data_IF_764438758271
#
_entry.id   IF_764438758271
#
_cell.length_a   1.000
_cell.length_b   1.000
_cell.length_c   1.000
_cell.angle_alpha   90.00
_cell.angle_beta   90.00
_cell.angle_gamma   90.00
#
_symmetry.space_group_name_H-M   'P 1'
#
loop_
_entity.id
_entity.type
_entity.pdbx_description
1 polymer ?
#
# COMPACT_ATOMS: atom_id res chain seq x y z
N UNK A 1 1.47 -10.77 22.18
CA UNK A 1 0.99 -11.54 21.20
C UNK A 1 -0.20 -11.06 21.31
N UNK A 2 -1.04 -11.08 21.98
CA UNK A 2 -2.74 -10.34 21.76
C UNK A 2 -2.67 -9.31 21.83
N UNK A 3 -1.82 -8.18 21.80
CA UNK A 3 -2.49 -6.73 22.20
C UNK A 3 -2.00 -6.03 20.71
N UNK A 4 -1.59 -6.78 19.64
CA UNK A 4 -2.01 -6.50 18.26
C UNK A 4 -2.47 -7.57 17.32
N UNK A 5 -2.75 -6.82 16.16
CA UNK A 5 -3.17 -8.34 15.03
C UNK A 5 -2.03 -8.20 14.16
N UNK A 6 -1.49 -9.76 14.35
CA UNK A 6 -0.45 -9.63 13.16
C UNK A 6 -1.11 -9.98 11.68
N UNK A 7 -0.34 -9.32 11.01
CA UNK A 7 -0.39 -9.73 9.33
C UNK A 7 0.70 -9.91 8.91
N UNK A 8 1.10 -10.99 7.62
CA UNK A 8 1.97 -11.34 7.22
C UNK A 8 1.74 -11.45 5.32
N UNK A 9 2.38 -11.71 4.57
CA UNK A 9 2.24 -12.00 3.57
C UNK A 9 2.66 -13.44 2.78
N UNK A 10 2.10 -13.33 1.20
CA UNK A 10 2.59 -14.63 0.44
C UNK A 10 2.24 -14.45 -0.93
N UNK A 11 2.83 -15.21 -2.08
CA UNK A 11 2.64 -15.02 -3.08
C UNK A 11 3.80 -14.28 -3.84
N UNK A 12 5.04 -13.90 -3.17
CA UNK A 12 6.14 -13.54 -3.49
C UNK A 12 7.45 -14.42 -3.14
N UNK A 13 8.73 -13.67 -3.50
CA UNK A 13 9.54 -14.19 -2.93
C UNK A 13 10.38 -13.62 -4.00
N UNK A 14 11.79 -14.04 -3.30
CA UNK A 14 13.20 -14.39 -4.28
C UNK A 14 13.26 -15.94 -4.60
N UNK A 15 14.13 -15.87 -5.62
CA UNK A 15 14.78 -17.05 -6.53
C UNK A 15 15.80 -17.28 -7.15
N UNK A 16 16.67 -17.73 -6.67
CA UNK A 16 18.20 -17.73 -7.33
C UNK A 16 17.66 -18.87 -8.72
N UNK A 17 17.63 -17.57 -9.77
CA UNK A 17 17.52 -18.56 -11.15
C UNK A 17 18.55 -19.02 -11.88
N UNK A 18 19.97 -18.00 -11.39
CA UNK A 18 20.95 -18.47 -12.00
C UNK A 18 22.17 -19.55 -11.16
N UNK A 19 21.82 -19.61 -10.10
CA UNK A 19 22.22 -19.94 -8.59
C UNK A 19 24.21 -19.47 -8.53
N UNK A 20 23.81 -18.35 -8.96
CA UNK A 20 24.64 -16.97 -8.48
C UNK A 20 24.57 -16.53 -7.36
N UNK A 21 24.04 -16.84 -6.49
CA UNK A 21 23.17 -16.29 -4.91
C UNK A 21 22.56 -15.03 -5.30
N UNK A 22 21.82 -14.60 -6.58
CA UNK A 22 21.46 -13.22 -6.68
C UNK A 22 20.02 -13.58 -6.59
N UNK A 23 18.79 -13.31 -5.76
CA UNK A 23 17.82 -13.34 -5.93
C UNK A 23 17.00 -12.30 -6.33
N UNK A 24 16.17 -13.16 -7.80
CA UNK A 24 15.05 -12.19 -8.79
C UNK A 24 13.65 -12.63 -8.22
N UNK A 25 13.11 -11.57 -7.93
CA UNK A 25 11.83 -11.57 -7.78
C UNK A 25 10.84 -12.05 -8.85
N UNK A 26 10.11 -12.88 -7.79
CA UNK A 26 8.93 -13.92 -8.31
C UNK A 26 7.70 -13.76 -8.03
N UNK A 27 6.55 -13.56 -8.27
CA UNK A 27 5.24 -14.00 -8.23
C UNK A 27 4.65 -15.12 -8.53
N UNK A 28 4.07 -15.87 -7.42
CA UNK A 28 3.89 -17.28 -7.49
C UNK A 28 2.54 -17.09 -6.55
N UNK A 29 1.60 -17.15 -7.32
CA UNK A 29 0.16 -17.54 -6.48
C UNK A 29 -0.69 -19.06 -6.57
N UNK A 30 0.65 -19.84 -6.46
CA UNK A 30 -0.61 -21.45 -6.62
C UNK A 30 -0.10 -21.95 -5.43
N UNK A 31 -1.37 -22.75 -5.37
CA UNK A 31 -2.16 -22.82 -4.08
C UNK A 31 -0.94 -23.90 -3.42
N UNK A 32 0.02 -24.32 -3.27
CA UNK A 32 1.37 -25.54 -2.77
C UNK A 32 2.28 -24.13 -2.37
N UNK A 33 2.64 -23.51 -3.39
CA UNK A 33 3.43 -21.90 -2.36
C UNK A 33 2.72 -21.25 -1.93
N UNK A 34 1.64 -20.80 -1.33
CA UNK A 34 0.82 -20.35 -0.64
C UNK A 34 1.19 -21.10 0.47
N UNK A 35 0.67 -22.51 0.59
CA UNK A 35 1.09 -23.32 1.78
C UNK A 35 2.06 -23.52 2.12
N UNK A 36 3.07 -23.42 1.37
CA UNK A 36 4.71 -23.38 2.02
C UNK A 36 4.96 -22.47 2.58
N UNK A 37 4.67 -20.70 2.04
CA UNK A 37 5.16 -19.76 2.62
C UNK A 37 4.13 -19.30 3.78
N UNK A 38 3.26 -19.94 4.25
CA UNK A 38 2.43 -19.82 5.18
C UNK A 38 3.31 -20.43 6.40
N UNK A 39 3.45 -21.90 6.18
CA UNK A 39 4.27 -22.41 7.15
C UNK A 39 5.81 -21.99 7.58
N UNK A 40 6.68 -21.61 6.42
CA UNK A 40 7.57 -20.50 6.27
C UNK A 40 7.66 -19.37 7.63
N UNK A 41 6.15 -18.27 7.01
CA UNK A 41 6.03 -17.45 7.93
C UNK A 41 6.02 -17.63 9.49
N UNK A 42 5.00 -18.68 10.02
CA UNK A 42 4.27 -19.05 11.18
C UNK A 42 6.00 -19.08 12.11
N UNK A 43 6.84 -20.54 11.17
CA UNK A 43 8.23 -20.62 11.93
C UNK A 43 9.47 -19.17 12.38
N UNK A 44 8.99 -18.66 11.11
CA UNK A 44 9.69 -17.07 10.94
C UNK A 44 9.58 -16.41 12.10
N UNK A 45 8.05 -16.46 12.59
CA UNK A 45 7.22 -15.42 13.53
C UNK A 45 7.37 -16.24 15.31
N UNK A 46 7.63 -17.59 14.89
CA UNK A 46 7.38 -18.31 16.19
C UNK A 46 5.64 -17.99 17.10
N UNK A 47 4.61 -18.27 15.57
CA UNK A 47 3.28 -18.44 15.96
C UNK A 47 2.95 -19.40 15.71
N UNK A 48 1.69 -20.06 15.77
CA UNK A 48 0.91 -20.92 15.37
C UNK A 48 -0.34 -20.32 14.38
N UNK A 49 -0.75 -18.96 14.61
CA UNK A 49 -1.57 -18.48 13.54
C UNK A 49 -1.12 -17.25 13.82
N UNK A 50 -1.52 -16.67 12.02
CA UNK A 50 -1.35 -14.99 11.70
C UNK A 50 -2.74 -14.58 11.98
N UNK A 51 -3.21 -13.16 11.97
CA UNK A 51 -4.30 -13.09 12.44
C UNK A 51 -4.90 -12.22 10.70
N UNK A 52 -4.18 -11.90 9.81
CA UNK A 52 -4.21 -11.53 8.19
C UNK A 52 -2.90 -11.58 7.70
N UNK A 53 -3.59 -12.76 6.44
CA UNK A 53 -2.41 -13.17 5.93
C UNK A 53 -3.12 -12.97 4.08
N UNK A 54 -1.87 -11.84 4.07
CA UNK A 54 -2.37 -11.66 2.59
C UNK A 54 -1.26 -12.25 1.24
N UNK A 55 -2.39 -12.39 -0.16
CA UNK A 55 -1.32 -12.41 -1.08
C UNK A 55 -1.28 -11.53 -1.78
N UNK A 56 0.21 -11.17 -1.46
CA UNK A 56 0.69 -10.03 -1.74
C UNK A 56 1.30 -9.40 -3.23
N UNK A 57 0.77 -10.18 -4.26
CA UNK A 57 0.57 -9.57 -5.31
C UNK A 57 -0.60 -10.92 -6.16
N UNK A 58 -0.84 -10.62 -6.97
CA UNK A 58 -1.79 -11.94 -8.02
C UNK A 58 -1.22 -12.16 -9.12
N UNK A 59 -0.62 -13.58 -9.12
CA UNK A 59 -0.17 -14.32 -9.78
C UNK A 59 -1.05 -14.55 -10.95
N UNK A 60 -0.99 -13.47 -12.39
CA UNK A 60 -2.47 -13.40 -13.32
C UNK A 60 -1.93 -14.87 -14.16
N UNK A 61 -0.92 -15.68 -14.04
CA UNK A 61 -0.74 -17.25 -14.81
C UNK A 61 -2.11 -18.17 -14.04
N UNK A 62 -2.33 -17.71 -12.28
CA UNK A 62 -3.14 -18.42 -11.62
C UNK A 62 -4.32 -17.74 -11.41
N UNK A 63 -5.95 -18.43 -11.70
CA UNK A 63 -6.52 -18.10 -11.22
C UNK A 63 -7.04 -17.53 -10.05
N UNK A 64 -7.51 -16.51 -9.86
CA UNK A 64 -7.42 -15.61 -8.01
C UNK A 64 -8.22 -16.08 -7.40
N UNK A 65 -9.40 -17.31 -7.63
CA UNK A 65 -10.04 -18.05 -7.21
C UNK A 65 -9.38 -19.89 -6.55
N UNK A 66 -8.47 -19.78 -7.55
CA UNK A 66 -7.71 -21.39 -6.45
C UNK A 66 -6.72 -20.79 -5.65
N UNK A 67 -5.76 -19.35 -5.88
CA UNK A 67 -4.91 -18.59 -4.99
C UNK A 67 -5.72 -18.17 -3.36
N UNK A 68 -6.79 -17.94 -4.05
CA UNK A 68 -7.91 -17.70 -2.36
C UNK A 68 -8.51 -19.04 -1.79
N UNK A 69 -8.59 -20.02 -2.53
CA UNK A 69 -8.99 -21.14 -2.45
C UNK A 69 -8.24 -21.73 -1.30
N UNK A 70 -6.62 -21.86 -1.51
CA UNK A 70 -5.91 -22.35 -0.95
C UNK A 70 -5.58 -21.55 0.67
N UNK A 71 -5.45 -19.81 0.44
CA UNK A 71 -5.76 -19.37 1.57
C UNK A 71 -6.71 -19.71 2.48
N UNK A 72 -8.34 -20.06 1.94
CA UNK A 72 -9.70 -20.42 2.65
C UNK A 72 -9.51 -21.53 3.23
N UNK A 73 -8.46 -22.79 2.82
CA UNK A 73 -7.93 -24.12 3.35
C UNK A 73 -7.25 -23.34 4.27
N UNK A 74 -6.10 -22.74 4.79
CA UNK A 74 -5.30 -22.28 5.91
C UNK A 74 -5.98 -21.52 6.93
N UNK A 75 -7.46 -20.76 6.66
CA UNK A 75 -8.39 -20.53 7.63
C UNK A 75 -8.82 -21.48 8.19
N UNK A 76 -8.97 -22.63 7.00
CA UNK A 76 -9.93 -23.76 7.67
C UNK A 76 -9.16 -24.63 8.92
N UNK A 77 -7.89 -24.78 8.39
CA UNK A 77 -6.88 -25.55 9.42
C UNK A 77 -6.53 -24.46 10.65
N UNK A 78 -7.16 -23.10 10.72
CA UNK A 78 -6.51 -22.37 11.77
C UNK A 78 -4.99 -21.71 11.87
N UNK A 79 -4.95 -22.06 10.69
CA UNK A 79 -3.15 -21.32 10.65
C UNK A 79 -2.55 -19.51 10.32
N UNK A 80 -4.13 -19.21 9.78
CA UNK A 80 -4.62 -17.72 9.19
C UNK A 80 -6.19 -17.65 10.06
N UNK A 81 -6.32 -16.32 10.48
CA UNK A 81 -7.43 -16.44 10.71
C UNK A 81 -8.30 -15.14 10.07
N UNK A 82 -7.83 -14.50 8.99
CA UNK A 82 -8.66 -13.85 8.01
C UNK A 82 -7.83 -13.14 6.64
N UNK A 83 -8.30 -13.10 5.80
CA UNK A 83 -7.20 -12.69 4.32
C UNK A 83 -7.48 -11.82 3.96
N UNK A 84 -6.60 -11.55 3.00
CA UNK A 84 -6.39 -10.16 2.65
C UNK A 84 -5.47 -10.09 1.11
N UNK A 85 -5.86 -8.92 0.32
CA UNK A 85 -5.11 -9.10 -1.24
C UNK A 85 -4.61 -7.83 -1.13
N UNK A 86 -4.08 -7.60 -1.48
CA UNK A 86 -2.56 -6.36 -2.44
C UNK A 86 -2.70 -6.27 -3.63
N UNK A 87 -3.08 -4.80 -4.05
CA UNK A 87 -2.88 -4.40 -5.38
C UNK A 87 -3.77 -4.65 -6.68
N UNK A 88 -4.94 -5.18 -6.08
CA UNK A 88 -5.81 -5.83 -7.39
C UNK A 88 -7.09 -5.00 -7.31
N UNK A 89 -7.78 -4.86 -8.15
CA UNK A 89 -9.01 -4.33 -9.17
C UNK A 89 -10.21 -4.43 -7.88
N UNK A 90 -11.08 -3.15 -8.33
CA UNK A 90 -12.29 -3.91 -7.87
C UNK A 90 -13.03 -4.81 -8.20
N UNK A 91 -12.55 -5.50 -9.78
CA UNK A 91 -13.34 -6.92 -10.29
C UNK A 91 -12.71 -8.29 -9.76
N UNK A 92 -11.12 -8.01 -9.65
CA UNK A 92 -10.49 -8.82 -9.09
C UNK A 92 -10.78 -9.21 -7.58
N UNK A 93 -11.01 -8.06 -6.83
CA UNK A 93 -11.63 -7.97 -5.44
C UNK A 93 -13.02 -8.94 -5.15
N UNK A 94 -13.49 -8.50 -6.18
CA UNK A 94 -15.26 -8.96 -6.17
C UNK A 94 -15.20 -10.50 -6.55
N UNK A 95 -14.37 -11.27 -7.54
CA UNK A 95 -13.84 -12.71 -7.68
C UNK A 95 -13.04 -13.54 -6.79
N UNK A 96 -12.65 -12.56 -5.97
CA UNK A 96 -11.87 -13.25 -4.44
C UNK A 96 -12.77 -13.24 -3.66
N UNK A 97 -13.64 -12.54 -3.39
CA UNK A 97 -14.51 -12.33 -2.33
C UNK A 97 -15.52 -13.30 -2.37
N UNK A 98 -15.84 -13.62 -3.36
CA UNK A 98 -17.02 -14.45 -4.03
C UNK A 98 -16.31 -16.17 -3.51
N UNK A 99 -15.14 -16.40 -3.85
CA UNK A 99 -14.57 -17.70 -3.20
C UNK A 99 -14.89 -17.60 -1.64
N UNK A 100 -14.23 -16.76 -0.80
CA UNK A 100 -14.08 -16.69 0.15
C UNK A 100 -13.92 -15.00 0.99
N UNK A 101 -14.87 -14.96 2.25
CA UNK A 101 -14.76 -13.12 2.68
C UNK A 101 -13.20 -12.67 2.42
N UNK A 102 -13.02 -11.41 2.15
CA UNK A 102 -11.61 -10.87 2.09
C UNK A 102 -11.88 -9.72 3.25
N UNK A 103 -10.73 -9.69 4.18
CA UNK A 103 -10.73 -8.66 5.25
C UNK A 103 -10.34 -7.66 4.88
N UNK A 104 -9.40 -7.36 4.72
CA UNK A 104 -8.45 -6.30 4.26
C UNK A 104 -7.71 -6.28 2.26
N UNK A 105 -7.63 -5.11 2.06
CA UNK A 105 -7.66 -4.95 0.86
C UNK A 105 -6.15 -3.88 1.23
N UNK A 106 -4.81 -4.34 0.60
CA UNK A 106 -3.64 -3.23 1.36
C UNK A 106 -3.39 -2.59 -0.56
N UNK A 107 -3.51 -0.92 -0.92
CA UNK A 107 -2.95 -1.02 -2.04
C UNK A 107 -2.23 0.31 -1.92
N UNK A 108 -1.77 1.15 -2.76
CA UNK A 108 -0.61 2.25 -2.41
C UNK A 108 -1.89 3.38 -2.40
N UNK A 109 -2.35 4.33 -1.48
CA UNK A 109 -2.99 5.60 -1.28
C UNK A 109 -2.45 6.63 -0.50
N UNK A 110 -2.88 8.31 -1.17
CA UNK A 110 -2.07 8.95 -0.53
C UNK A 110 -2.70 10.18 -1.63
N UNK A 111 -2.07 11.18 -1.43
CA UNK A 111 -2.50 12.24 -2.24
C UNK A 111 -2.01 12.59 -3.44
N UNK A 112 -1.13 11.79 -3.18
CA UNK A 112 -0.18 11.32 -4.51
C UNK A 112 -0.34 10.14 -5.17
N UNK A 113 -1.10 9.46 -4.88
CA UNK A 113 -1.39 7.95 -5.61
C UNK A 113 -3.14 8.09 -5.63
N UNK A 114 -3.77 8.68 -6.50
CA UNK A 114 -5.65 8.17 -6.34
C UNK A 114 -5.78 7.19 -6.95
N UNK A 115 -5.58 6.31 -7.98
CA UNK A 115 -5.77 5.34 -8.61
C UNK A 115 -7.10 4.49 -7.79
N UNK A 116 -7.14 4.10 -6.09
CA UNK A 116 -8.19 3.40 -5.98
C UNK A 116 -9.37 4.55 -5.69
N UNK A 117 -9.59 5.76 -5.89
CA UNK A 117 -10.69 6.17 -6.18
C UNK A 117 -11.72 5.90 -7.17
N UNK A 118 -10.87 5.40 -8.32
CA UNK A 118 -11.74 4.85 -9.72
C UNK A 118 -12.89 4.03 -9.39
N UNK A 119 -12.15 2.88 -8.40
CA UNK A 119 -13.13 1.84 -8.63
C UNK A 119 -13.05 0.96 -6.84
N UNK A 120 -11.97 1.29 -6.33
CA UNK A 120 -11.54 -0.24 -5.16
C UNK A 120 -12.11 0.29 -4.07
N UNK A 121 -12.33 1.63 -3.99
CA UNK A 121 -12.48 2.06 -2.35
C UNK A 121 -14.20 1.72 -2.32
N UNK A 122 -14.68 2.08 -3.41
CA UNK A 122 -16.19 1.78 -3.83
C UNK A 122 -16.41 0.54 -2.94
N UNK A 123 -15.68 -0.70 -4.05
CA UNK A 123 -15.85 -1.94 -3.40
C UNK A 123 -15.47 -2.43 -2.54
N UNK A 124 -14.56 -1.85 -1.84
CA UNK A 124 -14.22 -2.15 -0.98
C UNK A 124 -15.27 -1.77 0.51
N UNK A 125 -15.79 -1.07 0.43
CA UNK A 125 -17.18 -0.18 1.51
C UNK A 125 -18.53 -0.93 0.90
N UNK A 126 -18.58 -1.43 0.02
CA UNK A 126 -19.77 -2.00 -0.25
C UNK A 126 -19.68 -3.55 0.15
N UNK A 127 -18.98 -4.45 -0.14
CA UNK A 127 -17.99 -5.66 0.29
C UNK A 127 -17.89 -5.92 1.99
N UNK A 128 -17.70 -4.69 2.31
CA UNK A 128 -17.43 -4.42 4.09
C UNK A 128 -15.86 -4.63 4.12
N UNK A 129 -14.84 -4.26 3.15
CA UNK A 129 -13.29 -4.83 3.24
C UNK A 129 -12.99 -3.47 3.60
N UNK A 130 -11.59 -3.79 5.12
CA UNK A 130 -10.67 -2.59 5.07
C UNK A 130 -9.76 -2.30 3.99
N UNK A 131 -9.75 -1.24 3.74
CA UNK A 131 -8.57 -0.70 3.01
C UNK A 131 -7.24 0.07 3.33
N UNK A 132 -6.50 -0.93 3.45
CA UNK A 132 -5.10 -0.47 4.18
C UNK A 132 -4.04 0.60 3.11
N UNK A 133 -4.07 2.07 3.16
CA UNK A 133 -3.32 2.41 2.51
C UNK A 133 -1.52 2.65 2.86
N UNK A 134 -1.02 1.47 1.86
CA UNK A 134 0.52 2.04 2.11
C UNK A 134 1.19 3.51 1.28
N UNK A 135 2.65 3.35 2.08
CA UNK A 135 3.44 4.94 1.73
C UNK A 135 2.28 5.70 1.57
N UNK A 136 1.61 6.30 2.60
CA UNK A 136 0.62 7.36 2.85
C UNK A 136 1.57 8.51 2.59
N UNK A 137 2.53 9.28 2.77
CA UNK A 137 3.26 10.00 2.55
C UNK A 137 3.91 9.92 1.16
N UNK A 138 3.34 9.12 0.59
CA UNK A 138 4.18 9.44 -1.10
C UNK A 138 5.59 8.93 -0.96
N UNK A 139 6.11 8.14 -0.12
CA UNK A 139 7.22 7.92 0.09
C UNK A 139 8.30 8.78 0.49
N UNK A 140 7.84 9.30 1.31
CA UNK A 140 8.69 10.58 1.79
C UNK A 140 8.40 11.74 0.90
N UNK A 141 7.58 12.41 0.04
CA UNK A 141 7.49 13.24 -1.18
C UNK A 141 6.74 14.23 -0.29
N UNK A 142 5.27 14.17 0.35
CA UNK A 142 4.18 14.54 1.33
C UNK A 142 5.16 14.70 2.70
N UNK A 143 6.13 14.49 3.23
CA UNK A 143 7.04 15.07 4.06
C UNK A 143 7.43 16.36 4.23
N UNK A 144 7.60 16.79 2.40
CA UNK A 144 7.90 17.88 1.88
C UNK A 144 9.80 18.37 2.16
N UNK A 145 10.37 16.96 2.86
CA UNK A 145 11.76 17.94 2.80
C UNK A 145 12.95 17.02 1.60
N UNK A 146 12.35 16.43 1.01
CA UNK A 146 12.80 15.43 -0.10
C UNK A 146 12.35 16.66 -1.10
N UNK A 147 14.11 17.65 -1.41
CA UNK A 147 14.15 17.54 -2.69
C UNK A 147 15.00 17.31 -3.74
N UNK A 148 15.53 16.43 -3.31
CA UNK A 148 16.94 16.13 -4.18
C UNK A 148 16.80 14.77 -3.79
N UNK A 149 17.19 13.47 -5.27
CA UNK A 149 17.11 11.98 -5.17
C UNK A 149 18.38 11.93 -5.31
N UNK A 150 19.39 12.36 -5.87
CA UNK A 150 20.73 12.40 -6.10
C UNK A 150 21.28 12.42 -4.51
N UNK A 151 21.08 12.08 -3.39
CA UNK A 151 21.45 11.87 -2.55
C UNK A 151 21.04 10.48 -1.42
N UNK A 152 19.81 10.45 -2.66
CA UNK A 152 19.39 8.64 -2.08
C UNK A 152 20.56 7.92 -1.77
N UNK A 153 20.43 6.84 -1.04
CA UNK A 153 21.16 5.56 -1.46
C UNK A 153 21.07 4.77 -2.86
N UNK A 154 21.91 4.60 -3.21
CA UNK A 154 22.22 3.91 -4.59
C UNK A 154 20.85 2.53 -5.04
N UNK A 155 20.72 1.91 -3.19
CA UNK A 155 19.39 0.25 -3.40
C UNK A 155 18.37 1.52 -3.10
N UNK A 156 18.22 2.36 -3.12
CA UNK A 156 16.73 3.08 -3.09
C UNK A 156 15.90 3.08 -4.18
N UNK A 157 14.99 2.56 -3.45
CA UNK A 157 13.03 2.19 -4.78
C UNK A 157 13.11 3.46 -5.63
N UNK A 158 13.24 4.25 -4.75
CA UNK A 158 12.45 5.54 -5.31
C UNK A 158 13.48 6.41 -6.67
N UNK A 159 14.98 6.24 -7.01
CA UNK A 159 15.42 6.16 -7.98
C UNK A 159 15.65 5.70 -9.09
N UNK A 160 14.55 4.36 -9.09
CA UNK A 160 13.99 3.75 -9.80
C UNK A 160 12.92 4.42 -10.84
N UNK A 161 11.69 4.78 -9.57
CA UNK A 161 10.08 5.06 -10.01
C UNK A 161 10.25 7.11 -10.71
N UNK A 162 9.21 6.54 -11.80
CA UNK A 162 9.62 7.36 -12.80
C UNK A 162 9.05 8.92 -12.42
N UNK A 163 8.36 9.31 -11.12
CA UNK A 163 7.87 10.30 -10.46
C UNK A 163 8.81 10.93 -9.56
N UNK A 164 10.00 9.91 -9.42
CA UNK A 164 11.37 10.65 -9.01
C UNK A 164 12.70 11.06 -9.78
N UNK A 165 12.13 10.52 -10.93
CA UNK A 165 13.29 11.14 -12.52
C UNK A 165 13.09 12.52 -12.18
N UNK A 166 14.30 13.03 -12.46
CA UNK A 166 14.90 14.40 -12.39
C UNK A 166 13.84 15.25 -13.40
N UNK A 167 13.30 15.28 -14.50
CA UNK A 167 12.47 15.30 -15.40
C UNK A 167 10.98 15.64 -14.80
N UNK A 168 10.48 14.71 -14.15
CA UNK A 168 9.29 14.66 -13.39
C UNK A 168 9.47 14.94 -12.22
N UNK A 169 10.47 14.77 -11.07
CA UNK A 169 10.58 15.54 -10.14
C UNK A 169 10.05 17.09 -9.74
N UNK A 170 10.98 17.52 -10.59
CA UNK A 170 10.70 19.38 -10.70
C UNK A 170 9.58 19.83 -11.13
N UNK A 171 8.31 19.02 -11.71
CA UNK A 171 7.22 19.53 -11.46
C UNK A 171 6.76 19.04 -10.67
N UNK A 172 6.67 18.48 -9.57
CA UNK A 172 6.00 17.45 -8.74
C UNK A 172 6.52 18.07 -7.28
N UNK A 173 7.74 18.74 -7.55
CA UNK A 173 8.04 20.02 -6.47
C UNK A 173 7.44 21.35 -6.26
N UNK A 174 6.80 21.22 -7.34
CA UNK A 174 6.20 22.47 -7.25
C UNK A 174 4.70 22.85 -6.95
N UNK A 175 4.32 21.28 -6.22
CA UNK A 175 3.24 21.35 -5.45
C UNK A 175 3.26 21.52 -4.08
N UNK A 176 4.83 21.27 -3.96
CA UNK A 176 4.50 21.32 -2.13
C UNK A 176 5.02 22.95 -1.18
N UNK A 177 4.96 23.98 -1.98
CA UNK A 177 5.01 25.11 -1.22
C UNK A 177 3.73 25.67 -1.16
N UNK A 178 2.74 25.56 -1.57
CA UNK A 178 1.49 25.47 -1.35
C UNK A 178 0.39 24.43 -0.79
N UNK A 179 1.39 23.12 -0.35
CA UNK A 179 0.38 22.10 0.04
C UNK A 179 1.26 22.37 1.95
N UNK A 180 2.81 22.56 1.65
CA UNK A 180 3.38 23.21 3.43
C UNK A 180 2.06 24.18 3.97
N UNK A 181 1.83 25.43 3.25
CA UNK A 181 1.29 26.71 3.57
C UNK A 181 -0.18 26.03 4.26
N UNK A 182 -1.08 25.10 3.24
CA UNK A 182 -2.00 24.70 4.50
C UNK A 182 -1.88 23.80 5.51
N UNK A 183 -1.01 23.31 5.36
CA UNK A 183 -0.27 22.13 6.73
C UNK A 183 0.04 23.40 7.38
N UNK A 184 0.57 24.13 7.69
CA UNK A 184 1.10 25.41 8.77
C UNK A 184 -0.43 26.13 9.23
N UNK A 185 -1.42 26.63 8.17
CA UNK A 185 -2.32 26.92 8.19
C UNK A 185 -3.65 25.73 9.08
N UNK A 186 -3.25 24.86 8.42
CA UNK A 186 -3.97 23.45 9.99
C UNK A 186 -3.32 23.56 11.09
N UNK A 187 -2.20 23.85 11.36
CA UNK A 187 -1.51 23.56 12.69
C UNK A 187 -1.22 22.00 12.87
N UNK A 188 -0.48 21.73 11.43
CA UNK A 188 0.06 20.46 11.54
C UNK A 188 1.69 20.22 10.34
N UNK A 189 2.12 19.11 11.02
CA UNK A 189 3.16 19.09 9.73
C UNK A 189 2.39 17.98 8.38
N UNK A 190 3.53 18.28 7.18
CA UNK A 190 3.10 17.77 6.07
C UNK A 190 2.52 16.35 6.43
N UNK A 191 3.67 15.12 7.12
CA UNK A 191 3.20 14.24 7.06
C UNK A 191 1.56 13.98 7.82
N UNK A 192 1.73 14.48 8.91
CA UNK A 192 0.10 14.63 9.46
C UNK A 192 -0.66 14.94 8.56
N UNK A 193 -0.67 16.01 7.91
CA UNK A 193 -1.78 16.67 7.02
C UNK A 193 -1.76 15.44 6.03
N UNK A 194 -1.43 14.40 5.46
CA UNK A 194 -1.44 13.34 4.22
C UNK A 194 -2.07 12.10 4.90
N UNK A 195 -1.81 11.68 6.41
CA UNK A 195 -2.11 11.50 6.71
C UNK A 195 -3.64 11.05 7.66
N UNK A 196 -3.46 12.58 7.86
CA UNK A 196 -4.43 12.89 8.35
C UNK A 196 -5.85 13.21 7.06
N UNK A 197 -5.80 13.32 5.83
CA UNK A 197 -6.65 13.56 4.84
C UNK A 197 -7.31 11.88 4.74
N UNK A 198 -6.25 11.40 5.10
CA UNK A 198 -6.23 9.70 4.67
C UNK A 198 -7.42 9.08 5.75
N UNK A 199 -7.43 9.68 6.90
CA UNK A 199 -8.63 9.13 7.85
C UNK A 199 -9.66 10.10 7.76
N UNK A 200 -9.65 10.71 7.07
CA UNK A 200 -11.32 11.58 6.97
C UNK A 200 -11.66 11.51 5.50
N UNK A 201 -10.92 10.69 4.85
CA UNK A 201 -11.37 10.28 3.23
C UNK A 201 -12.80 8.91 3.26
N UNK A 202 -12.58 8.31 4.27
CA UNK A 202 -13.72 6.95 4.68
C UNK A 202 -13.27 6.20 6.10
N UNK A 203 -14.28 5.63 7.09
CA UNK A 203 -13.68 5.15 7.73
C UNK A 203 -13.13 3.95 7.89
N UNK A 204 -13.87 3.18 6.86
CA UNK A 204 -12.72 2.05 6.18
C UNK A 204 -11.12 2.28 5.67
N UNK A 205 -10.92 3.30 6.14
CA UNK A 205 -9.44 3.24 5.24
C UNK A 205 -8.71 3.56 6.48
N UNK A 206 -7.37 2.57 6.34
CA UNK A 206 -6.69 2.74 7.83
C UNK A 206 -4.94 3.44 7.13
N UNK A 207 -4.03 3.92 6.78
CA UNK A 207 -2.93 4.44 6.75
C UNK A 207 -2.15 3.42 7.17
N UNK A 208 -0.89 2.86 6.61
CA UNK A 208 0.26 2.42 7.31
C UNK A 208 1.78 2.92 7.38
N UNK A 209 1.69 4.12 7.71
CA UNK A 209 2.83 5.17 7.39
C UNK A 209 4.46 3.96 8.00
N UNK A 210 5.61 3.93 7.04
CA UNK A 210 6.47 3.08 7.37
C UNK A 210 7.09 4.05 8.01
N UNK A 211 8.48 3.69 9.05
CA UNK A 211 9.49 4.58 9.63
C UNK A 211 10.51 4.08 10.64
N UNK A 212 11.35 4.38 10.47
CA UNK A 212 12.73 3.65 11.41
C UNK A 212 12.84 4.86 12.53
N UNK A 213 12.26 6.14 12.65
CA UNK A 213 12.55 6.66 13.44
C UNK A 213 11.57 6.83 14.72
N UNK A 214 11.73 6.80 16.04
CA UNK A 214 10.89 6.99 17.28
C UNK A 214 10.28 8.09 16.89
N UNK A 215 10.64 9.79 16.90
CA UNK A 215 10.11 10.59 16.66
C UNK A 215 8.96 10.99 15.04
N UNK A 216 9.88 9.91 13.96
CA UNK A 216 8.46 10.25 13.08
C UNK A 216 7.42 9.57 13.04
N UNK A 217 7.78 8.33 13.89
CA UNK A 217 6.45 7.51 14.21
C UNK A 217 5.21 8.22 15.21
N UNK A 218 6.06 8.88 16.44
CA UNK A 218 5.40 10.28 17.17
C UNK A 218 4.37 11.20 16.59
N UNK A 219 5.49 11.88 15.34
CA UNK A 219 4.55 12.61 14.38
C UNK A 219 3.46 12.01 13.65
N UNK A 220 3.44 10.58 13.00
CA UNK A 220 2.99 9.86 12.10
C UNK A 220 1.06 9.87 13.47
N UNK A 221 1.39 9.27 14.47
CA UNK A 221 0.50 9.01 15.36
C UNK A 221 -0.35 10.33 15.50
N UNK A 222 0.48 11.36 15.63
CA UNK A 222 -0.51 12.99 15.49
C UNK A 222 -1.17 13.09 14.54
N UNK A 223 -1.27 12.44 13.46
CA UNK A 223 -2.42 12.87 12.56
C UNK A 223 -3.55 12.52 12.98
N UNK A 224 -3.99 11.36 14.27
CA UNK A 224 -5.30 10.97 14.25
C UNK A 224 -5.74 12.16 15.14
N UNK A 225 -5.09 12.67 15.44
CA UNK A 225 -5.29 14.29 16.38
C UNK A 225 -6.02 15.31 15.43
N UNK A 226 -5.69 15.06 14.35
CA UNK A 226 -5.54 16.46 13.02
C UNK A 226 -7.25 16.46 12.78
N UNK A 227 -7.71 17.64 12.80
CA UNK A 227 -8.89 17.85 11.88
C UNK A 227 -9.06 18.51 11.25
N UNK A 228 -9.71 18.30 9.65
CA UNK A 228 -9.55 18.59 8.73
C UNK A 228 -11.09 19.13 8.66
N UNK A 229 -11.49 20.55 8.17
CA UNK A 229 -12.59 20.90 7.54
C UNK A 229 -12.49 20.43 5.71
N UNK A 230 -14.39 20.91 6.09
CA UNK A 230 -14.46 20.46 4.20
C UNK A 230 -13.96 21.20 3.33
N UNK A 231 -13.64 22.75 3.86
CA UNK A 231 -12.55 23.50 2.90
C UNK A 231 -11.38 22.74 2.54
N UNK A 232 -10.76 22.68 4.18
CA UNK A 232 -9.47 21.86 3.71
C UNK A 232 -9.16 20.79 3.02
N UNK A 233 -9.95 19.66 3.22
CA UNK A 233 -10.28 18.64 2.48
C UNK A 233 -10.49 19.10 1.00
N UNK A 234 -11.27 19.93 1.00
CA UNK A 234 -11.77 20.21 -0.83
C UNK A 234 -9.95 20.71 -1.31
N UNK A 235 -9.21 21.80 -0.66
CA UNK A 235 -8.12 22.20 -1.07
C UNK A 235 -7.37 21.31 -1.33
N UNK A 236 -6.87 20.49 -0.77
CA UNK A 236 -6.18 19.58 -0.66
C UNK A 236 -6.43 18.65 -1.69
N UNK A 237 -7.74 17.96 -1.94
CA UNK A 237 -8.22 17.39 -3.63
C UNK A 237 -7.77 17.85 -4.79
N UNK A 238 -8.00 19.19 -4.49
CA UNK A 238 -7.76 20.67 -5.74
C UNK A 238 -6.32 20.66 -6.01
N UNK A 239 -5.60 20.45 -4.75
CA UNK A 239 -4.04 20.91 -5.11
C UNK A 239 -3.04 19.58 -5.71
N UNK A 240 -3.36 18.51 -4.95
CA UNK A 240 -2.65 17.30 -5.25
C UNK A 240 -3.78 15.91 -5.97
N UNK A 241 -3.97 15.72 -7.20
CA UNK A 241 -4.44 15.35 -8.20
C UNK A 241 -4.33 14.55 -9.14
N UNK A 242 -4.34 13.44 -9.56
CA UNK A 242 -3.87 12.23 -11.08
C UNK A 242 -3.78 13.42 -12.02
N UNK A 243 -4.37 14.74 -12.45
CA UNK A 243 -4.34 15.23 -13.70
C UNK A 243 -2.80 16.29 -13.58
N UNK A 244 -2.43 16.57 -12.00
CA UNK A 244 -1.49 17.58 -12.03
C UNK A 244 0.14 16.80 -11.37
N UNK A 245 -0.07 15.24 -11.17
CA UNK A 245 1.34 14.73 -10.49
C UNK A 245 1.68 14.27 -11.55
N UNK A 246 3.12 14.30 -11.83
CA UNK A 246 3.61 14.44 -13.44
C UNK A 246 4.37 12.41 -12.93
N UNK A 247 4.41 11.65 -14.27
CA UNK A 247 5.15 10.11 -14.17
C UNK A 247 4.40 9.34 -13.25
N UNK A 248 4.55 8.09 -14.06
CA UNK A 248 3.82 6.74 -13.81
C UNK A 248 4.52 6.03 -12.24
N UNK A 249 3.66 5.42 -11.18
CA UNK A 249 3.72 5.17 -10.01
C UNK A 249 5.09 4.03 -10.01
N UNK A 250 4.78 3.19 -11.08
CA UNK A 250 6.11 2.48 -10.94
C UNK A 250 6.60 2.59 -12.19
N UNK A 251 7.86 1.92 -12.16
CA UNK A 251 8.43 1.71 -13.97
C UNK A 251 7.46 0.26 -14.62
N UNK A 252 7.68 0.30 -16.16
CA UNK A 252 7.19 -0.84 -16.71
C UNK A 252 7.07 -2.59 -16.68
N UNK A 253 8.11 -2.65 -15.55
CA UNK A 253 7.87 -3.97 -14.99
C UNK A 253 7.20 -3.66 -13.49
N UNK A 254 7.07 -3.02 -12.51
CA UNK A 254 6.08 -2.76 -11.99
C UNK A 254 4.92 -2.99 -11.45
N UNK A 255 4.59 -1.78 -12.89
CA UNK A 255 3.12 -1.70 -13.24
C UNK A 255 2.76 -2.95 -14.01
N UNK A 256 3.17 -3.81 -14.41
CA UNK A 256 2.81 -5.52 -15.19
C UNK A 256 2.51 -6.43 -13.87
N UNK A 257 3.22 -5.97 -12.47
CA UNK A 257 2.72 -6.75 -11.85
C UNK A 257 1.55 -6.28 -10.54
N UNK A 258 1.10 -5.37 -10.84
CA UNK A 258 -0.65 -5.00 -10.29
C UNK A 258 -1.44 -5.17 -10.95
N UNK A 259 -2.72 -4.98 -10.59
CA UNK A 259 -3.94 -5.11 -11.27
C UNK A 259 -4.94 -4.19 -10.92
N UNK A 260 -4.66 -2.71 -10.26
CA UNK A 260 -4.70 -1.75 -9.88
C UNK A 260 -5.60 -1.18 -11.07
N UNK A 261 -6.51 -0.31 -11.07
CA UNK A 261 -7.27 0.56 -12.12
C UNK A 261 -6.11 1.80 -12.63
N UNK A 262 -6.14 2.64 -13.71
CA UNK A 262 -5.51 3.47 -13.77
C UNK A 262 -6.22 4.81 -14.45
N UNK A 263 -6.05 5.93 -14.47
CA UNK A 263 -6.48 6.66 -14.99
C UNK A 263 -6.24 7.10 -16.32
#
# INVERSE_FOLDING_TARGET
RNRFTLASKCGMGGVDVAGDGKLVRVIDGRPETIRQQCEDSLRRLRTDVIDLYYLHRWDKKVPIEDSVGALADLVKAGKIRTIGLSEVSAATLRKAHAVHPITALQTEYSLWTRNPEIAVLDACKELGVAFVAFSPVGRGFLCGDLTEVDHLDAKDIRRMMPRFAPENYAANLALLPAYRALAQEVGCTPAQLAIAWLLHKAQHIIPIPGTTSVAHLHDDLGAANVKLSADAMARLDSLIHAGNVVGSRYNPQGNSEVDTEVF
#
